data_IF_314577285187
#
_entry.id   IF_314577285187
#
_cell.length_a   1.000
_cell.length_b   1.000
_cell.length_c   1.000
_cell.angle_alpha   90.00
_cell.angle_beta   90.00
_cell.angle_gamma   90.00
#
_symmetry.space_group_name_H-M   'P 1'
#
loop_
_entity.id
_entity.type
_entity.pdbx_description
1 polymer ?
#
# COMPACT_ATOMS: atom_id res chain seq x y z
N UNK A 1 2.58 -19.85 -4.08
CA UNK A 1 1.54 -20.16 -5.45
C UNK A 1 1.48 -19.47 -5.97
N UNK A 2 2.80 -18.08 -6.80
CA UNK A 2 2.86 -17.22 -7.96
C UNK A 2 3.54 -18.20 -8.51
N UNK A 3 4.90 -18.98 -8.02
CA UNK A 3 5.78 -19.62 -8.84
C UNK A 3 5.33 -20.74 -9.20
N UNK A 4 4.03 -21.79 -8.30
CA UNK A 4 3.70 -22.75 -8.80
C UNK A 4 2.48 -22.33 -10.10
N UNK A 5 2.10 -20.78 -10.60
CA UNK A 5 1.48 -20.71 -11.49
C UNK A 5 2.44 -20.54 -12.48
N UNK A 6 3.63 -19.49 -12.40
CA UNK A 6 5.02 -19.47 -13.45
C UNK A 6 4.94 -21.09 -13.96
N UNK A 7 5.34 -22.17 -13.17
CA UNK A 7 5.74 -23.72 -13.48
C UNK A 7 4.70 -24.14 -13.88
N UNK A 8 3.22 -24.35 -14.20
CA UNK A 8 2.60 -24.63 -14.63
C UNK A 8 2.38 -23.80 -16.11
N UNK A 9 3.33 -23.16 -16.63
CA UNK A 9 2.72 -22.58 -17.77
C UNK A 9 4.69 -22.53 -18.41
N UNK A 10 5.14 -23.45 -17.80
CA UNK A 10 6.62 -23.87 -18.38
C UNK A 10 7.42 -22.37 -18.17
N UNK A 11 7.34 -21.44 -17.84
CA UNK A 11 7.95 -20.54 -17.34
C UNK A 11 9.15 -20.55 -16.62
N UNK A 12 10.35 -20.18 -16.85
CA UNK A 12 11.77 -20.92 -15.74
C UNK A 12 11.94 -19.30 -15.03
N UNK A 13 12.04 -19.65 -13.91
CA UNK A 13 12.83 -19.04 -12.60
C UNK A 13 13.47 -19.14 -11.60
N UNK A 14 14.44 -18.82 -10.97
CA UNK A 14 14.89 -19.12 -10.15
C UNK A 14 14.64 -17.82 -8.75
N UNK A 15 14.92 -18.54 -7.67
CA UNK A 15 15.47 -17.85 -6.35
C UNK A 15 16.55 -17.22 -6.26
N UNK A 16 16.78 -15.70 -5.56
CA UNK A 16 17.65 -14.92 -5.37
C UNK A 16 17.12 -14.79 -3.44
N UNK A 17 18.51 -15.70 -3.42
CA UNK A 17 18.31 -14.98 -2.25
C UNK A 17 19.46 -13.93 -1.54
N UNK A 18 18.52 -12.87 -0.98
CA UNK A 18 19.52 -11.75 -0.94
C UNK A 18 20.45 -11.44 -0.09
N UNK A 19 20.42 -12.61 1.01
CA UNK A 19 21.44 -12.52 1.64
C UNK A 19 22.98 -13.28 1.29
N UNK A 20 22.98 -13.43 -0.25
CA UNK A 20 24.20 -14.01 -0.71
C UNK A 20 24.31 -12.88 -2.04
N UNK A 21 23.72 -12.16 -1.97
CA UNK A 21 23.35 -10.72 -3.29
C UNK A 21 25.15 -9.69 -2.55
N UNK A 22 26.05 -9.67 -3.52
CA UNK A 22 26.85 -9.10 -3.28
C UNK A 22 26.55 -7.91 -4.00
N UNK A 23 26.54 -6.83 -3.64
CA UNK A 23 25.71 -4.87 -4.32
C UNK A 23 27.16 -4.64 -5.16
N UNK A 24 28.19 -5.17 -5.23
CA UNK A 24 29.35 -4.32 -6.02
C UNK A 24 29.41 -5.82 -7.36
N UNK A 25 29.01 -6.78 -7.44
CA UNK A 25 29.39 -7.31 -8.41
C UNK A 25 27.84 -8.51 -8.40
N UNK A 26 27.03 -7.97 -9.07
CA UNK A 26 25.45 -8.83 -9.05
C UNK A 26 25.33 -9.76 -10.04
N UNK A 27 24.80 -10.70 -9.38
CA UNK A 27 24.67 -11.95 -9.48
C UNK A 27 23.86 -12.29 -10.98
N UNK A 28 22.93 -11.38 -11.16
CA UNK A 28 22.23 -11.34 -12.61
C UNK A 28 21.90 -9.87 -13.00
N UNK A 29 21.74 -9.52 -14.13
CA UNK A 29 21.59 -8.57 -15.09
C UNK A 29 20.68 -8.63 -16.24
N UNK A 30 19.84 -7.78 -16.73
CA UNK A 30 18.56 -7.35 -17.30
C UNK A 30 17.37 -8.80 -17.62
N UNK A 31 17.44 -8.71 -16.16
CA UNK A 31 16.39 -10.45 -15.71
C UNK A 31 15.21 -9.20 -14.91
N UNK A 32 13.66 -9.90 -14.92
CA UNK A 32 12.94 -9.51 -14.09
C UNK A 32 12.82 -9.58 -13.04
N UNK A 33 12.59 -9.16 -12.46
CA UNK A 33 12.60 -9.84 -10.10
C UNK A 33 11.40 -9.30 -9.76
N UNK A 34 10.79 -10.36 -9.31
CA UNK A 34 9.32 -10.12 -8.32
C UNK A 34 9.94 -9.81 -7.17
N UNK A 35 9.88 -8.68 -6.17
CA UNK A 35 9.90 -9.07 -5.18
C UNK A 35 9.09 -9.03 -4.21
N UNK A 36 9.06 -9.99 -3.16
CA UNK A 36 7.99 -10.38 -2.56
C UNK A 36 8.50 -10.83 -0.74
N UNK A 37 8.18 -10.18 0.12
CA UNK A 37 7.66 -10.52 1.69
C UNK A 37 9.61 -9.74 2.11
N UNK A 38 9.66 -8.44 1.52
CA UNK A 38 10.77 -7.83 2.07
C UNK A 38 10.08 -6.51 2.86
N UNK A 39 10.95 -6.75 3.42
CA UNK A 39 11.12 -5.27 4.51
C UNK A 39 11.44 -3.96 3.83
N UNK A 40 10.46 -2.77 4.13
CA UNK A 40 11.29 -1.62 3.15
C UNK A 40 12.19 -0.91 4.09
N UNK A 41 12.69 -1.11 5.14
CA UNK A 41 13.48 -0.68 5.72
C UNK A 41 14.86 -2.00 6.22
N UNK A 42 16.40 -1.97 6.26
CA UNK A 42 17.61 -2.23 6.24
C UNK A 42 17.96 -2.83 5.30
N UNK A 43 19.13 -3.82 5.12
CA UNK A 43 19.87 -4.21 4.19
C UNK A 43 19.37 -4.77 3.31
N UNK A 44 17.98 -5.62 3.41
CA UNK A 44 17.45 -6.36 2.20
C UNK A 44 17.05 -4.99 1.60
N UNK A 45 16.40 -4.45 1.77
CA UNK A 45 16.03 -3.23 0.80
C UNK A 45 16.84 -2.66 -0.18
N UNK A 46 18.20 -1.98 0.66
CA UNK A 46 19.56 -1.60 0.32
C UNK A 46 20.21 -2.58 -1.12
N UNK A 47 20.19 -3.83 -0.62
CA UNK A 47 20.29 -4.74 -1.69
C UNK A 47 19.56 -4.68 -2.88
N UNK A 48 18.39 -4.81 -2.97
CA UNK A 48 17.12 -4.97 -3.69
C UNK A 48 17.28 -3.50 -4.76
N UNK A 49 17.83 -2.73 -4.01
CA UNK A 49 17.51 -0.92 -4.99
C UNK A 49 19.41 -1.14 -5.36
N UNK A 50 20.12 -1.76 -5.31
CA UNK A 50 21.87 -2.46 -5.75
C UNK A 50 20.65 -3.54 -7.27
N UNK A 51 20.00 -4.51 -7.03
CA UNK A 51 19.87 -5.31 -8.19
C UNK A 51 18.94 -4.70 -9.17
N UNK A 52 18.31 -3.35 -8.54
CA UNK A 52 17.50 -2.55 -9.40
C UNK A 52 18.11 -1.81 -10.57
N UNK A 53 19.50 -1.19 -10.39
CA UNK A 53 20.51 -0.81 -10.94
C UNK A 53 20.63 -1.40 -12.49
N UNK A 54 20.98 -3.04 -12.77
CA UNK A 54 20.95 -3.50 -14.12
C UNK A 54 19.49 -4.51 -14.35
N UNK A 55 18.60 -4.36 -13.69
CA UNK A 55 17.27 -5.31 -13.95
C UNK A 55 15.87 -4.60 -13.55
N UNK A 56 14.83 -5.33 -14.08
CA UNK A 56 13.67 -4.81 -14.11
C UNK A 56 12.76 -5.30 -12.38
N UNK A 57 12.93 -4.44 -11.27
CA UNK A 57 12.66 -5.18 -10.29
C UNK A 57 11.19 -4.78 -10.24
N UNK A 58 9.82 -5.61 -10.01
CA UNK A 58 8.64 -5.75 -9.80
C UNK A 58 8.38 -5.68 -8.34
N UNK A 59 7.83 -4.85 -7.18
CA UNK A 59 7.28 -3.63 -7.33
C UNK A 59 8.62 -2.92 -7.64
N UNK A 60 9.40 -2.05 -8.57
CA UNK A 60 10.46 -0.94 -8.52
C UNK A 60 10.59 -0.45 -6.81
N UNK A 61 11.67 -0.85 -5.91
CA UNK A 61 12.50 -0.07 -4.96
C UNK A 61 11.36 1.51 -4.32
N UNK A 62 11.24 2.76 -5.59
CA UNK A 62 11.10 3.08 -5.64
C UNK A 62 9.32 3.42 -5.27
N UNK A 63 8.60 2.56 -5.43
CA UNK A 63 7.29 2.32 -5.44
C UNK A 63 6.86 1.70 -3.76
N UNK A 64 7.62 1.29 -3.56
CA UNK A 64 7.25 0.07 -2.35
C UNK A 64 8.11 1.51 -1.22
N UNK A 65 8.75 2.03 -1.08
CA UNK A 65 9.60 3.18 -0.15
C UNK A 65 8.28 4.31 -0.52
N UNK A 66 7.60 4.87 -1.21
CA UNK A 66 6.70 5.70 -1.38
C UNK A 66 5.65 5.44 -0.43
N UNK A 67 5.32 4.02 -0.44
CA UNK A 67 4.18 3.36 -0.07
C UNK A 67 4.52 3.12 1.52
N UNK A 68 5.64 3.00 1.62
CA UNK A 68 6.35 2.85 3.00
C UNK A 68 5.86 4.25 3.70
N UNK A 69 5.78 5.44 2.98
CA UNK A 69 5.43 6.59 4.00
C UNK A 69 4.38 6.91 3.59
N UNK A 70 3.44 7.47 4.70
CA UNK A 70 2.09 8.09 4.66
C UNK A 70 2.25 9.38 4.08
N UNK A 71 3.48 9.93 4.60
CA UNK A 71 3.62 11.72 3.89
C UNK A 71 3.53 11.64 2.53
N UNK A 72 4.52 11.10 1.33
CA UNK A 72 4.76 10.52 0.45
C UNK A 72 3.36 10.30 -0.20
N UNK A 73 3.39 8.83 -0.03
CA UNK A 73 2.09 8.17 -0.28
C UNK A 73 0.53 9.35 -1.05
N UNK A 74 0.33 10.17 1.04
CA UNK A 74 -0.77 11.12 0.85
C UNK A 74 -0.66 12.07 -0.70
N UNK A 75 0.63 12.59 -0.18
CA UNK A 75 1.10 13.89 -1.22
C UNK A 75 1.06 13.27 -2.69
N UNK A 76 1.43 12.28 -3.00
CA UNK A 76 0.79 11.72 -4.67
C UNK A 76 -0.56 11.79 -4.83
N UNK A 77 -1.22 11.52 -3.52
CA UNK A 77 -2.92 10.93 -3.94
C UNK A 77 -3.66 11.92 -4.12
N UNK A 78 -3.57 12.88 -3.16
CA UNK A 78 -3.81 14.19 -3.41
C UNK A 78 -3.56 15.03 -4.66
N UNK A 79 -1.90 15.13 -4.80
CA UNK A 79 -1.65 15.73 -6.21
C UNK A 79 -2.73 15.36 -7.63
N UNK A 80 -2.59 13.72 -7.98
CA UNK A 80 -3.45 12.99 -8.43
C UNK A 80 -4.95 13.43 -9.02
N UNK A 81 -5.39 14.30 -7.85
CA UNK A 81 -6.72 14.25 -7.51
C UNK A 81 -7.42 13.01 -6.90
N UNK A 82 -6.86 12.04 -6.79
CA UNK A 82 -7.33 10.73 -6.32
C UNK A 82 -8.31 11.11 -4.74
N UNK A 83 -9.01 10.54 -4.28
CA UNK A 83 -10.39 10.56 -3.42
C UNK A 83 -9.27 10.60 -1.95
N UNK A 84 -8.45 11.35 -1.22
CA UNK A 84 -8.22 11.36 0.38
C UNK A 84 -8.50 11.58 1.34
N UNK A 85 -8.79 11.45 2.52
CA UNK A 85 -8.62 11.95 4.18
C UNK A 85 -7.92 13.45 3.79
N UNK A 86 -8.89 14.98 4.68
CA UNK A 86 -8.11 15.96 4.70
C UNK A 86 -6.58 15.64 5.74
N UNK A 87 -5.88 15.89 5.72
CA UNK A 87 -4.30 15.90 5.99
C UNK A 87 -3.61 17.04 6.25
N UNK A 88 -3.00 16.62 7.71
CA UNK A 88 -2.06 17.71 8.19
C UNK A 88 -0.44 17.24 8.29
N UNK A 89 -0.07 17.77 8.20
CA UNK A 89 2.01 17.56 8.02
C UNK A 89 2.22 18.36 8.79
N UNK A 90 2.98 18.51 10.18
CA UNK A 90 3.46 19.85 10.91
C UNK A 90 4.83 19.39 12.13
N UNK A 91 4.91 20.46 12.25
CA UNK A 91 5.88 20.35 14.04
C UNK A 91 4.92 21.17 15.13
N UNK A 92 4.02 21.93 14.52
CA UNK A 92 3.08 22.68 15.74
C UNK A 92 1.68 22.08 15.60
N UNK A 93 1.91 22.04 17.43
CA UNK A 93 0.64 21.60 17.82
C UNK A 93 -0.32 22.82 17.77
N UNK A 94 -0.20 23.98 17.81
CA UNK A 94 -0.98 24.99 17.20
C UNK A 94 -2.07 24.71 15.83
N UNK A 95 -0.94 24.10 15.23
CA UNK A 95 -1.62 23.95 13.74
C UNK A 95 -2.47 22.63 13.63
N UNK A 96 -1.95 21.75 14.51
CA UNK A 96 -2.57 20.55 14.91
C UNK A 96 -4.48 20.72 15.23
N UNK A 97 -4.30 22.10 16.50
CA UNK A 97 -5.62 22.06 16.57
C UNK A 97 -6.32 22.64 16.23
N UNK A 98 -5.89 23.55 15.33
CA UNK A 98 -6.35 24.23 14.13
C UNK A 98 -7.04 23.55 13.23
N UNK A 99 -6.47 22.37 12.79
CA UNK A 99 -7.22 21.32 12.40
C UNK A 99 -8.35 20.69 12.59
N UNK A 100 -8.07 20.13 13.68
CA UNK A 100 -8.82 19.59 14.86
C UNK A 100 -10.80 20.05 14.41
N UNK A 101 -9.98 21.40 15.19
CA UNK A 101 -11.06 22.43 15.19
C UNK A 101 -11.94 22.76 13.49
N UNK A 102 -11.33 22.61 12.26
CA UNK A 102 -12.43 23.16 11.18
C UNK A 102 -12.13 21.56 10.55
N UNK A 103 -12.10 19.96 11.52
CA UNK A 103 -12.74 18.78 10.88
C UNK A 103 -13.66 18.34 11.70
N UNK A 104 -14.42 18.74 12.27
CA UNK A 104 -15.46 18.02 13.20
C UNK A 104 -14.73 18.16 14.96
N UNK A 105 -14.20 18.52 14.82
CA UNK A 105 -13.48 18.79 16.62
C UNK A 105 -13.03 17.37 16.56
N UNK A 106 -12.36 16.34 16.04
CA UNK A 106 -11.20 15.22 16.08
C UNK A 106 -10.69 15.18 14.98
N UNK A 107 -9.49 14.23 15.23
CA UNK A 107 -8.75 13.82 14.45
C UNK A 107 -7.98 12.52 14.14
N UNK A 108 -6.83 12.18 13.29
CA UNK A 108 -6.49 10.52 13.53
C UNK A 108 -5.11 10.87 13.74
N UNK A 109 -4.47 10.46 15.07
CA UNK A 109 -2.69 10.64 14.64
C UNK A 109 -2.39 9.07 13.93
N UNK A 110 -1.50 9.63 13.28
CA UNK A 110 -0.81 8.12 12.82
C UNK A 110 0.85 8.18 12.62
N UNK A 111 1.54 7.25 12.71
CA UNK A 111 2.92 7.08 12.79
C UNK A 111 3.10 7.16 11.09
N UNK A 112 4.40 8.19 10.49
CA UNK A 112 4.88 8.03 9.17
C UNK A 112 5.29 7.10 8.72
N UNK A 113 5.58 6.51 9.51
CA UNK A 113 6.29 4.62 8.85
C UNK A 113 5.40 4.33 10.45
N UNK A 114 4.72 3.09 9.76
CA UNK A 114 4.28 2.13 10.38
C UNK A 114 3.38 1.20 9.81
N UNK A 115 2.94 -0.17 10.32
CA UNK A 115 2.70 -1.30 9.77
C UNK A 115 1.13 -1.70 11.10
N UNK A 116 0.05 -2.68 10.32
CA UNK A 116 -0.98 -3.34 11.26
C UNK A 116 -1.98 -2.01 12.35
N UNK A 117 -1.60 -0.70 11.90
CA UNK A 117 -2.42 0.40 12.21
C UNK A 117 -1.96 0.16 14.12
N UNK A 118 -0.87 -0.29 13.96
CA UNK A 118 0.02 0.48 15.75
C UNK A 118 0.49 1.91 15.69
N UNK A 119 0.12 2.51 17.13
CA UNK A 119 0.35 3.70 17.35
C UNK A 119 -1.06 4.45 16.49
N UNK A 120 -1.74 4.38 15.71
CA UNK A 120 -3.32 4.39 14.96
C UNK A 120 -4.23 5.16 16.40
N UNK A 121 -4.14 6.33 17.03
CA UNK A 121 -5.70 7.20 17.68
C UNK A 121 -6.56 8.06 16.89
N UNK A 122 -7.16 8.10 17.53
CA UNK A 122 -8.41 9.45 17.38
C UNK A 122 -8.13 10.02 18.86
N UNK A 123 -7.89 11.25 18.64
CA UNK A 123 -7.76 12.52 19.89
C UNK A 123 -8.71 13.58 19.20
N UNK A 124 -8.99 14.62 20.28
CA UNK A 124 -10.05 15.65 19.89
C UNK A 124 -9.15 17.07 20.66
N UNK A 125 -7.86 16.93 21.04
CA UNK A 125 -6.81 18.04 21.21
C UNK A 125 -5.16 18.00 21.13
N UNK A 126 -4.88 18.75 20.40
CA UNK A 126 -3.77 18.43 20.32
C UNK A 126 -2.74 18.65 21.27
N UNK A 127 -3.25 18.86 22.17
CA UNK A 127 -2.21 18.31 23.68
C UNK A 127 -2.62 16.55 24.45
N UNK A 128 -3.26 16.23 23.36
CA UNK A 128 -3.63 14.47 23.90
C UNK A 128 -2.72 13.76 23.05
N UNK A 129 -1.93 14.54 21.96
CA UNK A 129 -0.29 14.03 21.43
C UNK A 129 0.82 13.55 21.94
N UNK A 130 1.08 12.31 22.26
CA UNK A 130 2.39 12.16 23.25
C UNK A 130 3.42 12.06 22.40
N UNK A 131 3.52 11.23 21.12
CA UNK A 131 4.48 11.69 20.10
C UNK A 131 5.41 13.05 20.11
N UNK A 132 6.82 12.82 19.35
CA UNK A 132 7.31 14.11 19.31
C UNK A 132 7.02 14.48 17.86
N UNK A 133 6.97 15.85 17.21
CA UNK A 133 6.83 16.10 16.08
C UNK A 133 8.39 15.56 15.17
N UNK A 134 7.94 15.14 13.75
CA UNK A 134 6.25 15.76 13.26
C UNK A 134 5.59 15.45 13.31
N UNK A 135 4.37 15.50 13.57
CA UNK A 135 2.75 15.04 13.43
C UNK A 135 1.97 14.83 11.86
N UNK A 136 1.77 13.74 11.74
CA UNK A 136 0.87 13.52 10.52
C UNK A 136 -0.49 12.89 11.38
N UNK A 137 -1.84 13.93 10.62
CA UNK A 137 -2.70 14.05 11.37
C UNK A 137 -3.82 14.07 10.29
N UNK A 138 -4.71 13.13 10.21
CA UNK A 138 -6.14 12.82 9.09
C UNK A 138 -7.47 13.26 9.84
N UNK A 139 -8.08 13.83 8.83
CA UNK A 139 -9.32 14.08 9.48
C UNK A 139 -10.13 12.45 10.29
N UNK A 140 -10.79 12.64 10.89
CA UNK A 140 -12.05 11.21 10.96
C UNK A 140 -12.79 10.89 10.03
N UNK A 141 -12.85 10.22 9.52
CA UNK A 141 -13.36 9.45 8.28
C UNK A 141 -14.58 8.26 9.38
N UNK A 142 -15.71 8.55 9.98
CA UNK A 142 -16.44 7.86 10.16
C UNK A 142 -16.57 6.56 9.38
N UNK A 143 -16.33 5.35 10.31
CA UNK A 143 -16.72 4.08 9.61
C UNK A 143 -17.02 2.75 10.23
N UNK A 144 -17.39 1.39 10.43
CA UNK A 144 -17.65 0.54 10.60
C UNK A 144 -16.89 -0.32 10.16
N UNK A 145 -16.45 -0.42 8.75
CA UNK A 145 -15.25 -1.22 8.07
C UNK A 145 -14.70 -0.42 7.63
N UNK A 146 -13.65 -1.34 6.50
CA UNK A 146 -12.93 -0.40 5.57
C UNK A 146 -13.34 -1.74 4.03
N UNK A 147 -12.38 -1.13 3.25
CA UNK A 147 -12.13 -2.59 1.87
C UNK A 147 -10.59 -2.59 1.73
N UNK A 148 -10.01 -3.38 1.64
CA UNK A 148 -8.62 -3.51 0.64
C UNK A 148 -9.14 -4.12 -0.71
N UNK A 149 -8.85 -3.44 -1.50
CA UNK A 149 -8.56 -3.79 -2.95
C UNK A 149 -7.40 -3.72 -3.45
N UNK A 150 -7.35 -5.18 -4.47
CA UNK A 150 -5.85 -5.52 -4.86
C UNK A 150 -5.96 -5.08 -6.13
N UNK A 151 -5.36 -4.66 -7.40
CA UNK A 151 -4.72 -3.70 -7.90
C UNK A 151 -3.36 -4.13 -8.52
N UNK A 152 -3.77 -4.47 -10.10
CA UNK A 152 -2.18 -5.75 -10.79
C UNK A 152 -2.48 -4.44 -12.27
N UNK A 153 -1.45 -4.12 -12.93
CA UNK A 153 -1.20 -3.62 -13.97
C UNK A 153 -2.59 -1.69 -13.79
N UNK A 154 -2.29 -1.30 -12.88
CA UNK A 154 -3.83 -0.41 -12.49
C UNK A 154 -5.08 -1.13 -12.87
N UNK A 155 -5.25 -2.27 -13.23
CA UNK A 155 -6.88 -2.50 -12.67
C UNK A 155 -7.44 -3.41 -11.42
N UNK A 156 -8.31 -3.43 -10.49
CA UNK A 156 -8.72 -3.48 -9.83
C UNK A 156 -9.40 -5.34 -9.72
N UNK A 157 -8.51 -6.45 -8.79
CA UNK A 157 -8.47 -7.55 -9.79
C UNK A 157 -9.60 -8.41 -8.64
N UNK A 158 -9.50 -7.43 -7.17
CA UNK A 158 -10.13 -8.54 -6.03
C UNK A 158 -10.27 -7.55 -4.87
N UNK A 159 -11.48 -7.67 -4.57
CA UNK A 159 -11.66 -7.11 -2.84
C UNK A 159 -11.66 -7.68 -1.48
N UNK A 160 -11.52 -7.50 -0.32
CA UNK A 160 -12.17 -7.76 0.69
C UNK A 160 -13.23 -6.51 1.28
N UNK A 161 -14.25 -6.82 2.42
CA UNK A 161 -14.32 -5.75 3.29
C UNK A 161 -13.62 -6.89 4.46
N UNK A 162 -13.11 -5.49 5.27
CA UNK A 162 -13.29 -5.67 6.96
C UNK A 162 -13.48 -5.44 7.58
N UNK A 163 -13.93 -5.68 8.82
CA UNK A 163 -14.56 -5.28 10.04
C UNK A 163 -14.29 -6.01 11.34
N UNK A 164 -13.83 -4.67 12.40
CA UNK A 164 -13.69 -4.80 13.70
C UNK A 164 -14.61 -3.71 14.43
N UNK A 165 -14.37 -3.97 15.76
CA UNK A 165 -14.83 -3.04 16.55
C UNK A 165 -13.64 -1.75 17.05
N UNK A 166 -12.76 -1.64 16.15
CA UNK A 166 -11.47 -0.81 16.48
C UNK A 166 -11.64 0.34 15.32
N UNK A 167 -10.85 1.20 15.63
CA UNK A 167 -10.60 2.02 14.93
C UNK A 167 -9.61 1.72 13.14
N UNK A 168 -9.10 0.65 13.66
CA UNK A 168 -8.36 -0.15 12.30
C UNK A 168 -9.15 -1.32 12.24
N UNK A 169 -9.52 -1.72 11.31
CA UNK A 169 -10.02 -2.85 11.11
C UNK A 169 -8.84 -4.21 10.68
N UNK A 170 -7.96 -4.25 10.45
CA UNK A 170 -6.72 -5.05 10.37
C UNK A 170 -7.25 -6.41 10.75
N UNK A 171 -7.10 -7.41 9.78
CA UNK A 171 -7.70 -9.12 9.80
C UNK A 171 -5.92 -9.61 11.33
N UNK A 172 -5.08 -9.07 11.37
CA UNK A 172 -4.42 -9.16 12.37
C UNK A 172 -4.36 -8.60 13.48
N UNK A 173 -4.89 -7.49 13.84
CA UNK A 173 -6.06 -7.65 14.42
C UNK A 173 -7.33 -8.05 15.26
N UNK A 174 -7.40 -8.91 14.98
CA UNK A 174 -8.66 -9.94 15.38
C UNK A 174 -10.00 -9.16 14.31
N UNK A 175 -9.61 -8.46 13.11
CA UNK A 175 -10.55 -8.09 12.29
C UNK A 175 -11.23 -9.22 11.57
N UNK A 176 -12.45 -9.78 10.62
CA UNK A 176 -12.95 -10.37 10.00
C UNK A 176 -13.07 -9.65 8.77
N UNK A 177 -12.73 -10.53 7.58
CA UNK A 177 -12.42 -10.56 6.15
C UNK A 177 -13.38 -11.18 5.80
N UNK A 178 -14.13 -10.82 4.51
CA UNK A 178 -14.82 -11.12 3.02
C UNK A 178 -14.61 -10.85 2.25
N UNK A 179 -14.58 -11.63 1.19
CA UNK A 179 -14.67 -11.27 -0.36
C UNK A 179 -15.51 -10.62 -0.71
N UNK A 180 -15.79 -9.29 -1.71
CA UNK A 180 -16.95 -8.50 -1.81
C UNK A 180 -16.73 -8.52 -3.74
N UNK A 181 -17.90 -8.02 -4.13
CA UNK A 181 -17.55 -7.13 -5.58
C UNK A 181 -16.94 -6.17 -5.42
N UNK A 182 -16.36 -5.32 -6.58
CA UNK A 182 -15.60 -4.40 -6.82
C UNK A 182 -16.97 -3.37 -7.28
N UNK A 183 -17.43 -2.61 -7.26
CA UNK A 183 -18.24 -1.52 -7.94
C UNK A 183 -16.91 -0.46 -8.39
N UNK A 184 -17.93 0.40 -9.57
CA UNK A 184 -17.10 1.08 -10.31
C UNK A 184 -16.15 2.38 -9.57
N UNK A 185 -17.36 3.34 -8.89
CA UNK A 185 -16.52 4.11 -8.11
C UNK A 185 -15.47 3.70 -6.68
N UNK A 186 -15.52 1.60 -6.17
CA UNK A 186 -14.34 1.34 -5.51
C UNK A 186 -13.34 1.11 -6.51
N UNK A 187 -13.74 0.93 -7.62
CA UNK A 187 -12.18 0.44 -8.53
C UNK A 187 -11.61 2.05 -8.97
N UNK A 188 -12.51 2.63 -9.60
CA UNK A 188 -11.83 3.66 -9.83
C UNK A 188 -11.04 4.54 -8.70
N UNK A 189 -11.45 5.04 -7.46
CA UNK A 189 -10.69 5.11 -6.22
C UNK A 189 -9.44 4.34 -5.81
N UNK A 190 -9.43 2.90 -6.55
CA UNK A 190 -8.11 1.87 -5.90
C UNK A 190 -7.15 2.46 -7.08
N UNK A 191 -7.88 2.27 -8.26
CA UNK A 191 -7.02 2.42 -9.59
C UNK A 191 -6.18 3.62 -9.62
N UNK A 192 -7.42 4.80 -9.78
CA UNK A 192 -6.21 6.57 -9.24
C UNK A 192 -5.09 6.71 -8.83
N UNK A 193 -5.44 5.53 -6.87
CA UNK A 193 -4.66 5.63 -6.18
C UNK A 193 -3.04 5.03 -6.47
N UNK A 194 -3.34 3.67 -7.44
CA UNK A 194 -2.11 2.82 -7.55
C UNK A 194 -1.17 3.71 -8.46
N UNK A 195 -2.26 4.16 -9.76
CA UNK A 195 -1.35 4.99 -10.75
C UNK A 195 -1.21 6.48 -9.94
N UNK A 196 -2.10 6.83 -8.90
CA UNK A 196 -0.81 7.84 -8.58
C UNK A 196 0.65 7.43 -7.98
N UNK A 197 0.97 6.68 -7.25
CA UNK A 197 2.16 5.96 -6.64
C UNK A 197 2.79 5.55 -8.05
N UNK A 198 2.23 4.88 -9.12
CA UNK A 198 3.30 4.57 -10.17
C UNK A 198 3.71 2.89 -9.62
N UNK A 199 3.04 2.27 -9.15
CA UNK A 199 3.17 1.06 -8.50
C UNK A 199 2.58 -0.40 -9.20
N UNK A 200 3.15 -1.44 -9.33
CA UNK A 200 2.67 -2.62 -10.57
C UNK A 200 1.50 -2.89 -10.16
N UNK A 201 1.51 -3.91 -8.86
CA UNK A 201 0.60 -4.25 -8.09
C UNK A 201 0.38 -3.43 -6.51
N UNK A 202 -0.46 -3.90 -5.76
CA UNK A 202 -0.63 -3.03 -4.40
C UNK A 202 -2.04 -3.51 -3.87
N UNK A 203 -1.99 -3.38 -2.75
CA UNK A 203 -3.09 -3.11 -1.73
C UNK A 203 -3.84 -1.51 -1.55
N UNK A 204 -4.86 -1.09 -2.01
CA UNK A 204 -5.13 -0.07 -1.78
C UNK A 204 -6.50 -0.06 -0.43
N UNK A 205 -6.29 0.32 0.62
CA UNK A 205 -7.01 0.71 1.18
C UNK A 205 -8.11 1.85 1.48
N UNK A 206 -9.25 1.29 1.23
CA UNK A 206 -10.33 2.14 1.30
C UNK A 206 -11.70 2.37 2.02
N UNK A 207 -11.84 3.82 2.79
CA UNK A 207 -13.29 3.89 3.40
C UNK A 207 -14.28 4.27 2.54
N UNK A 208 -15.65 3.41 3.13
CA UNK A 208 -16.57 4.35 2.44
C UNK A 208 -17.23 5.81 3.11
N UNK A 209 -17.51 6.40 2.72
CA UNK A 209 -18.11 7.32 2.75
C UNK A 209 -19.15 7.90 2.94
N UNK A 210 -20.13 8.36 3.83
CA UNK A 210 -21.57 8.52 4.41
C UNK A 210 -22.15 9.62 3.34
N UNK A 211 -21.50 10.02 2.41
CA UNK A 211 -21.77 11.29 1.53
C UNK A 211 -22.14 9.82 -0.04
N UNK A 212 -21.44 8.76 -0.07
CA UNK A 212 -21.29 8.13 -1.15
C UNK A 212 -20.08 7.81 -1.47
N UNK A 213 -19.36 7.01 -1.88
CA UNK A 213 -18.31 6.88 -2.74
C UNK A 213 -17.10 6.42 -1.56
N UNK A 214 -15.59 6.47 -2.13
CA UNK A 214 -14.87 5.93 -1.48
C UNK A 214 -13.13 7.09 -0.70
N UNK A 215 -12.81 7.38 -0.17
CA UNK A 215 -11.84 7.62 0.39
C UNK A 215 -10.50 6.61 0.70
N UNK A 216 -9.11 6.73 0.16
CA UNK A 216 -8.06 6.34 0.10
C UNK A 216 -7.20 6.44 1.63
N UNK A 217 -7.23 5.69 2.14
CA UNK A 217 -6.15 5.31 3.57
C UNK A 217 -5.17 5.08 3.11
N UNK A 218 -4.55 4.24 2.59
CA UNK A 218 -3.40 3.81 2.35
C UNK A 218 -3.08 2.92 0.88
N UNK A 219 -1.81 2.78 0.74
CA UNK A 219 -1.74 2.02 -0.82
C UNK A 219 -0.40 0.81 0.23
N UNK A 220 -0.19 -0.26 0.03
CA UNK A 220 0.54 -1.26 0.65
C UNK A 220 0.91 -1.39 -0.61
N UNK A 221 2.62 -1.72 -0.90
CA UNK A 221 3.55 -1.84 -1.54
C UNK A 221 3.42 -3.62 -1.88
N UNK A 222 3.51 -3.97 -0.50
CA UNK A 222 3.77 -5.89 -0.76
C UNK A 222 2.45 -6.92 0.17
N UNK A 223 1.26 -6.21 -0.36
CA UNK A 223 0.10 -6.73 0.34
C UNK A 223 0.12 -8.26 0.05
N UNK A 224 -0.30 -8.75 0.94
CA UNK A 224 -1.03 -10.08 0.77
C UNK A 224 -2.42 -9.99 0.29
N UNK A 225 -3.14 -11.17 -0.09
CA UNK A 225 -4.32 -11.58 -0.85
C UNK A 225 -5.11 -12.45 -0.26
N UNK A 226 -5.06 -12.26 1.32
CA UNK A 226 -5.97 -13.50 2.37
C UNK A 226 -7.61 -13.02 1.83
N UNK A 227 -8.40 -13.86 1.91
CA UNK A 227 -9.90 -13.96 2.28
C UNK A 227 -10.28 -13.27 0.67
N UNK A 228 -9.26 -13.13 -0.44
CA UNK A 228 -9.91 -13.22 -1.61
C UNK A 228 -9.91 -14.09 -2.25
N UNK A 229 -11.31 -13.76 -3.31
CA UNK A 229 -11.73 -15.17 -4.51
C UNK A 229 -10.99 -15.05 -5.46
N UNK A 230 -10.77 -13.73 -6.20
CA UNK A 230 -9.81 -13.42 -7.30
C UNK A 230 -8.47 -14.31 -7.22
N UNK A 231 -8.56 -14.88 -8.42
CA UNK A 231 -6.98 -15.82 -8.65
C UNK A 231 -6.07 -15.05 -8.40
N UNK A 232 -5.21 -14.22 -7.55
CA UNK A 232 -4.45 -13.72 -7.71
C UNK A 232 -2.97 -13.84 -7.72
N UNK A 233 -2.45 -15.08 -7.62
CA UNK A 233 -1.02 -15.87 -7.74
C UNK A 233 -1.06 -16.17 -9.78
N UNK A 234 -2.32 -16.05 -9.83
CA UNK A 234 -2.81 -16.24 -11.35
C UNK A 234 -2.60 -15.02 -12.19
N UNK A 235 -3.13 -13.75 -12.00
CA UNK A 235 -3.03 -13.11 -12.30
C UNK A 235 -1.58 -12.09 -12.34
N UNK A 236 -1.02 -12.32 -11.53
CA UNK A 236 0.39 -11.81 -11.05
C UNK A 236 1.28 -12.57 -12.06
N UNK A 237 0.89 -13.93 -12.18
CA UNK A 237 1.98 -14.63 -12.70
C UNK A 237 2.03 -14.05 -14.43
N UNK A 238 0.52 -13.83 -15.32
CA UNK A 238 0.09 -13.09 -16.10
C UNK A 238 0.86 -11.93 -16.38
N UNK A 239 0.87 -11.34 -15.24
CA UNK A 239 1.82 -9.92 -15.46
C UNK A 239 3.10 -10.19 -15.58
N UNK A 240 3.75 -10.83 -14.87
CA UNK A 240 5.19 -11.04 -14.34
C UNK A 240 5.74 -11.58 -16.05
N UNK A 241 4.85 -12.67 -16.58
CA UNK A 241 5.56 -13.13 -17.68
C UNK A 241 5.25 -12.14 -18.99
N UNK A 242 4.15 -11.02 -18.98
CA UNK A 242 3.97 -9.84 -19.43
C UNK A 242 5.07 -8.77 -19.47
N UNK A 243 5.56 -9.07 -18.18
CA UNK A 243 6.57 -7.61 -18.35
C UNK A 243 7.88 -8.11 -18.84
N UNK A 244 8.43 -9.58 -18.54
CA UNK A 244 9.73 -10.46 -18.72
C UNK A 244 9.53 -10.44 -20.14
N UNK A 245 8.34 -10.26 -21.13
CA UNK A 245 8.73 -10.55 -22.19
C UNK A 245 8.65 -9.07 -22.71
N UNK A 246 8.33 -8.17 -22.18
CA UNK A 246 8.32 -6.28 -22.58
C UNK A 246 9.74 -6.30 -22.06
N UNK A 247 10.48 -6.43 -21.87
CA UNK A 247 12.15 -6.01 -21.26
C UNK A 247 12.43 -6.45 -22.03
N UNK A 248 12.40 -7.77 -22.70
CA UNK A 248 13.12 -8.78 -23.87
C UNK A 248 13.03 -7.95 -25.20
N UNK A 249 12.30 -7.23 -25.30
CA UNK A 249 12.36 -6.60 -26.21
C UNK A 249 12.96 -5.08 -26.87
#
# INVERSE_FOLDING_TARGET
MVMAELQKRGVPYAKLDLASVDPFNLPVSGETIWACGIKQDGVQFELLKALELENHVINSTDAIATCASKVTTTAKIIRSGAPSPATCFTNSKEIVQKFIDTHGGKAVYKPVYGFDGNGIYMFHSADEIKEEPPYYVQEYVKNDRDFRIFVIDYEAVGAIKRQSAHLTHNIHQGGTGCAVEIPKDMADAAESAARAIGIDYCGVDLLPLETGGYTVLEVNGTPNWHCMTAPIPKLLADYLVKQDKEDRR
#
